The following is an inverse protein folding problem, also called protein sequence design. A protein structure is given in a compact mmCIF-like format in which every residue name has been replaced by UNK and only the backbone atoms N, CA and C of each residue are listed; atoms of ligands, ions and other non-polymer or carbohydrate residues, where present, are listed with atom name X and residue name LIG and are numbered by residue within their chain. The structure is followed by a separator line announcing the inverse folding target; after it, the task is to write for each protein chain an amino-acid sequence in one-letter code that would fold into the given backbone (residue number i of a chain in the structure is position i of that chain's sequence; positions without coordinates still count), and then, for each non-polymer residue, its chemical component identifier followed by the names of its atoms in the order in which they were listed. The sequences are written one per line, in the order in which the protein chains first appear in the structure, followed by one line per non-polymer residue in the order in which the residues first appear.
data_IF_878993829059
#
_entry.id   IF_878993829059
#
_cell.length_a   1.000
_cell.length_b   1.000
_cell.length_c   1.000
_cell.angle_alpha   90.00
_cell.angle_beta   90.00
_cell.angle_gamma   90.00
#
_symmetry.space_group_name_H-M   'P 1'
#
loop_
_entity.id
_entity.type
_entity.pdbx_description
1 polymer ?
#
# COMPACT_ATOMS: atom_id res chain seq x y z
N UNK A 1 10.79 46.18 -40.21
CA UNK A 1 11.16 47.30 -39.32
C UNK A 1 12.44 47.33 -39.65
N UNK A 2 12.58 48.90 -39.44
CA UNK A 2 14.18 48.85 -40.39
C UNK A 2 14.97 48.78 -38.94
N UNK A 3 16.42 48.57 -39.65
CA UNK A 3 17.67 48.24 -38.75
C UNK A 3 17.89 49.42 -37.55
N UNK A 4 17.93 50.25 -37.35
CA UNK A 4 17.62 51.82 -36.85
C UNK A 4 16.36 51.14 -35.44
N UNK A 5 15.27 50.81 -35.72
CA UNK A 5 14.51 50.59 -34.81
C UNK A 5 14.63 49.79 -34.08
N UNK A 6 15.51 47.99 -34.53
CA UNK A 6 15.82 47.19 -33.93
C UNK A 6 17.16 47.86 -33.14
N UNK A 7 17.96 48.25 -32.98
CA UNK A 7 18.94 49.20 -32.72
C UNK A 7 18.32 50.13 -31.51
N UNK A 8 17.31 50.90 -32.09
CA UNK A 8 16.69 51.88 -30.81
C UNK A 8 16.24 51.10 -29.55
N UNK A 9 15.77 49.25 -30.15
CA UNK A 9 14.92 48.97 -29.07
C UNK A 9 15.81 48.56 -28.12
N UNK A 10 16.27 47.69 -28.74
CA UNK A 10 18.07 46.99 -28.25
C UNK A 10 18.54 48.15 -26.91
N UNK A 11 18.87 48.90 -27.41
CA UNK A 11 19.51 50.00 -26.35
C UNK A 11 18.42 50.45 -25.32
N UNK A 12 17.01 50.75 -25.63
CA UNK A 12 15.69 51.03 -24.94
C UNK A 12 15.80 49.57 -23.75
N UNK A 13 15.97 47.61 -24.05
CA UNK A 13 15.84 47.22 -23.49
C UNK A 13 17.34 46.98 -22.25
N UNK A 14 18.31 47.39 -22.80
CA UNK A 14 19.69 47.19 -22.40
C UNK A 14 19.26 48.55 -21.29
N UNK A 15 18.86 49.26 -21.63
CA UNK A 15 19.08 50.70 -20.01
C UNK A 15 17.68 49.78 -19.16
N UNK A 16 17.02 49.35 -19.75
CA UNK A 16 15.73 49.00 -19.16
C UNK A 16 15.74 47.70 -17.95
N UNK A 17 17.31 46.66 -18.58
CA UNK A 17 17.96 45.59 -17.49
C UNK A 17 19.20 46.40 -16.66
N UNK A 18 19.49 47.21 -16.83
CA UNK A 18 20.41 48.43 -15.68
C UNK A 18 20.22 48.60 -14.91
N UNK A 19 18.45 49.27 -15.46
CA UNK A 19 17.35 49.58 -14.03
C UNK A 19 17.06 48.83 -13.23
N UNK A 20 16.68 47.44 -13.74
CA UNK A 20 16.23 46.40 -13.31
C UNK A 20 17.62 45.91 -11.93
N UNK A 21 18.68 46.27 -12.47
CA UNK A 21 19.04 45.43 -11.84
C UNK A 21 20.12 46.46 -10.72
N UNK A 22 19.88 47.63 -10.57
CA UNK A 22 20.06 48.62 -9.81
C UNK A 22 18.84 48.91 -8.76
N UNK A 23 17.47 47.98 -8.92
CA UNK A 23 16.72 48.61 -8.04
C UNK A 23 16.45 46.98 -7.46
N UNK A 24 17.36 46.05 -7.98
CA UNK A 24 17.53 44.56 -6.86
C UNK A 24 18.86 44.92 -6.34
N UNK A 25 19.55 45.59 -6.62
CA UNK A 25 20.69 45.58 -6.23
C UNK A 25 20.47 46.81 -4.65
N UNK A 26 19.69 47.75 -4.85
CA UNK A 26 18.95 48.64 -3.75
C UNK A 26 18.06 47.79 -2.59
N UNK A 27 16.90 46.43 -3.09
CA UNK A 27 16.28 45.41 -2.42
C UNK A 27 17.45 44.93 -1.62
N UNK A 28 18.55 44.38 -2.06
CA UNK A 28 19.26 43.56 -1.26
C UNK A 28 20.56 43.86 -0.66
N UNK A 29 20.22 45.32 -0.47
CA UNK A 29 20.84 46.46 0.13
C UNK A 29 20.59 46.46 1.05
N UNK A 30 19.14 47.22 0.93
CA UNK A 30 18.09 47.31 2.03
C UNK A 30 17.75 45.94 2.80
N UNK A 31 17.44 44.41 2.65
CA UNK A 31 17.34 43.98 3.17
C UNK A 31 18.91 43.20 4.15
N UNK A 32 19.97 43.72 3.94
CA UNK A 32 20.94 43.72 4.37
C UNK A 32 20.90 44.88 5.71
N UNK A 33 20.52 46.13 5.22
CA UNK A 33 20.28 46.92 6.29
C UNK A 33 18.97 46.80 7.29
N UNK A 34 18.17 45.98 7.09
CA UNK A 34 17.36 45.36 7.84
C UNK A 34 17.71 44.40 8.92
N UNK A 35 18.62 43.36 8.31
CA UNK A 35 18.91 42.62 8.56
C UNK A 35 20.16 43.07 10.03
N UNK A 36 20.86 44.19 9.58
CA UNK A 36 21.69 44.60 10.42
C UNK A 36 21.57 45.59 11.29
N UNK A 37 20.64 46.02 11.63
CA UNK A 37 19.75 47.14 12.61
C UNK A 37 18.96 46.17 13.17
N UNK A 38 18.42 44.72 13.10
CA UNK A 38 18.02 43.63 14.03
C UNK A 38 19.29 42.92 14.45
N UNK A 39 20.52 43.48 13.65
CA UNK A 39 21.60 42.52 14.40
C UNK A 39 22.32 43.54 15.76
N UNK A 40 21.96 45.08 16.00
CA UNK A 40 23.04 45.89 16.95
C UNK A 40 21.98 46.05 17.69
N UNK A 41 20.58 45.91 17.93
CA UNK A 41 19.57 46.04 19.03
C UNK A 41 19.58 44.81 19.76
N UNK A 42 20.57 43.70 19.13
CA UNK A 42 20.77 42.39 20.04
C UNK A 42 22.40 42.50 20.81
N UNK A 43 23.11 43.38 20.66
CA UNK A 43 24.18 43.28 21.14
C UNK A 43 24.51 44.49 22.61
N UNK A 44 23.57 45.45 22.68
CA UNK A 44 24.11 46.20 24.05
C UNK A 44 22.98 45.71 24.79
N UNK A 45 22.71 44.57 25.61
CA UNK A 45 21.90 44.72 26.70
C UNK A 45 22.65 43.06 27.94
N UNK A 46 23.31 42.59 27.01
CA UNK A 46 24.30 41.78 28.28
C UNK A 46 25.61 42.01 28.60
N UNK A 47 25.29 43.22 29.65
CA UNK A 47 26.80 43.47 30.49
C UNK A 47 26.13 44.32 31.38
N UNK A 48 24.80 44.16 32.41
CA UNK A 48 24.43 44.66 33.51
C UNK A 48 23.03 44.25 33.91
N UNK A 49 22.54 43.03 33.99
CA UNK A 49 21.02 42.61 35.19
C UNK A 49 21.22 41.15 35.45
N UNK A 50 22.28 40.70 36.13
CA UNK A 50 22.81 39.40 36.86
C UNK A 50 21.15 39.87 37.85
N UNK A 51 20.06 39.52 37.36
CA UNK A 51 18.85 39.21 38.41
C UNK A 51 17.51 39.43 37.88
N UNK A 52 17.34 38.58 37.08
CA UNK A 52 15.99 38.08 37.05
C UNK A 52 14.81 37.15 35.25
N UNK A 53 15.07 35.94 35.57
CA UNK A 53 13.99 35.31 35.33
C UNK A 53 14.43 34.79 33.94
N UNK A 54 15.25 34.13 33.71
CA UNK A 54 14.96 33.21 32.36
C UNK A 54 14.56 32.17 32.43
N UNK A 55 13.02 31.76 31.82
CA UNK A 55 12.37 30.93 31.62
C UNK A 55 12.95 29.88 30.32
N UNK A 56 13.70 28.95 31.53
CA UNK A 56 14.37 27.81 30.34
C UNK A 56 13.16 27.27 29.88
N UNK A 57 13.45 27.20 28.54
CA UNK A 57 12.70 26.13 27.73
C UNK A 57 12.91 24.67 28.51
N UNK A 58 12.37 23.89 29.00
CA UNK A 58 11.90 22.89 29.56
C UNK A 58 12.17 21.99 28.56
N UNK A 59 13.65 21.19 28.84
CA UNK A 59 13.58 19.84 27.84
C UNK A 59 11.67 19.04 28.09
N UNK A 60 11.42 19.19 26.97
CA UNK A 60 9.69 18.21 26.96
C UNK A 60 9.63 17.35 27.21
N UNK A 61 8.62 16.76 28.52
CA UNK A 61 8.91 15.51 29.22
C UNK A 61 8.33 14.88 28.00
N UNK A 62 8.58 13.53 28.62
CA UNK A 62 8.02 12.73 27.80
C UNK A 62 6.72 12.59 27.83
N UNK A 63 6.45 11.75 27.11
CA UNK A 63 4.93 11.73 26.94
C UNK A 63 4.42 9.92 27.81
N UNK A 64 3.43 10.58 28.87
CA UNK A 64 3.41 9.20 29.47
C UNK A 64 2.10 8.45 28.88
N UNK A 65 2.52 6.98 28.42
CA UNK A 65 1.01 6.16 28.50
C UNK A 65 0.72 5.24 29.39
N UNK A 66 1.30 5.69 30.39
CA UNK A 66 0.47 5.07 31.70
C UNK A 66 -0.71 5.24 31.68
N UNK A 67 -1.03 6.53 32.24
CA UNK A 67 -2.05 6.92 32.38
C UNK A 67 -3.08 7.71 31.40
N UNK A 68 -2.70 6.66 30.31
CA UNK A 68 -3.92 7.08 29.11
C UNK A 68 -4.44 5.73 29.09
N UNK A 69 -5.58 5.04 28.73
CA UNK A 69 -6.49 4.28 28.03
C UNK A 69 -6.53 3.96 26.57
N UNK A 70 -6.43 2.92 26.19
CA UNK A 70 -6.14 2.54 25.08
C UNK A 70 -7.48 1.76 24.56
N UNK A 71 -7.77 1.91 22.81
CA UNK A 71 -8.47 1.25 22.19
C UNK A 71 -8.09 0.57 21.60
N UNK A 72 -8.71 -0.74 21.00
CA UNK A 72 -8.56 -1.86 19.98
C UNK A 72 -9.46 -0.82 18.59
N UNK A 73 -8.98 -0.92 17.58
CA UNK A 73 -9.52 -0.32 16.21
C UNK A 73 -9.22 -0.68 15.19
N UNK A 74 -9.94 -1.09 14.06
CA UNK A 74 -9.56 -1.10 13.32
C UNK A 74 -9.58 0.35 11.81
N UNK A 75 -8.39 0.68 11.33
CA UNK A 75 -8.17 2.05 10.05
C UNK A 75 -8.23 0.98 9.06
N UNK A 76 -9.32 1.74 8.12
CA UNK A 76 -9.07 1.75 6.91
C UNK A 76 -8.26 2.83 5.72
N UNK A 77 -7.79 2.19 4.99
CA UNK A 77 -6.22 3.46 4.43
C UNK A 77 -6.56 3.38 2.96
N UNK A 78 -6.55 4.34 2.75
CA UNK A 78 -6.11 4.33 1.12
C UNK A 78 -4.53 5.02 0.79
N UNK A 79 -4.20 4.44 -0.39
CA UNK A 79 -3.12 4.90 -0.68
C UNK A 79 -2.63 4.84 -2.55
N UNK A 80 -1.74 5.32 -2.98
CA UNK A 80 -1.06 5.46 -4.10
C UNK A 80 0.47 4.76 -4.00
N UNK A 81 0.22 3.54 -4.60
CA UNK A 81 1.24 2.48 -3.96
C UNK A 81 2.49 3.05 -4.97
N UNK A 82 2.64 3.99 -6.24
CA UNK A 82 3.32 3.92 -7.15
C UNK A 82 5.21 4.49 -6.46
N UNK A 83 5.33 4.84 -5.51
CA UNK A 83 6.03 5.84 -4.95
C UNK A 83 6.73 4.70 -3.69
N UNK A 84 6.20 4.06 -3.64
CA UNK A 84 6.23 2.80 -2.61
C UNK A 84 6.45 1.39 -2.46
N UNK A 85 7.66 0.65 -1.89
CA UNK A 85 8.67 -0.61 -2.09
C UNK A 85 7.15 -1.61 -1.54
N UNK A 86 6.32 -0.99 -1.75
CA UNK A 86 5.17 -2.19 -1.13
C UNK A 86 4.16 -1.55 0.26
N UNK A 87 3.48 -2.31 0.90
CA UNK A 87 2.79 -1.79 2.10
C UNK A 87 3.87 -2.04 3.46
N UNK A 88 4.05 -3.39 3.28
CA UNK A 88 4.66 -3.89 4.50
C UNK A 88 6.47 -3.71 4.41
N UNK A 89 7.23 -3.01 5.70
CA UNK A 89 8.53 -3.04 5.85
C UNK A 89 9.31 -3.95 5.44
N UNK A 90 10.52 -3.62 5.04
CA UNK A 90 11.38 -4.71 4.43
C UNK A 90 12.87 -4.33 5.29
N UNK A 91 13.33 -4.85 4.83
CA UNK A 91 14.97 -4.81 5.86
C UNK A 91 15.81 -4.04 5.42
N UNK A 92 15.04 -3.42 3.83
CA UNK A 92 16.94 -2.93 2.91
C UNK A 92 15.93 -1.72 2.71
N UNK A 93 14.57 -1.46 3.18
CA UNK A 93 13.67 -0.10 2.43
C UNK A 93 13.10 0.63 4.12
N UNK A 94 13.08 1.29 4.62
CA UNK A 94 11.90 2.09 4.43
C UNK A 94 11.25 2.92 4.05
N UNK A 95 10.94 2.90 2.83
CA UNK A 95 10.03 3.64 2.03
C UNK A 95 9.06 2.83 1.05
N UNK A 96 7.94 2.23 2.30
CA UNK A 96 6.94 1.81 2.49
C UNK A 96 5.88 2.29 3.21
N UNK A 97 4.48 1.79 2.80
CA UNK A 97 3.38 2.77 3.99
C UNK A 97 3.51 1.98 5.16
N UNK A 98 3.72 1.32 5.57
CA UNK A 98 3.45 0.90 7.10
C UNK A 98 4.93 1.52 7.58
N UNK A 99 6.34 1.87 7.30
CA UNK A 99 6.82 2.61 7.72
C UNK A 99 6.10 4.16 8.05
N UNK A 100 5.50 4.95 6.92
CA UNK A 100 5.41 6.40 7.26
C UNK A 100 3.69 6.22 8.04
N UNK A 101 2.95 5.55 8.09
CA UNK A 101 2.07 5.00 8.79
C UNK A 101 2.97 5.09 10.32
N UNK A 102 3.78 4.27 10.71
CA UNK A 102 4.31 4.24 11.64
C UNK A 102 4.81 5.29 12.55
N UNK A 103 5.48 5.96 11.55
CA UNK A 103 6.17 7.37 11.97
C UNK A 103 4.70 8.57 12.10
N UNK A 104 3.91 8.54 11.55
CA UNK A 104 2.74 9.38 11.53
C UNK A 104 1.94 8.42 13.21
N UNK A 105 1.64 7.75 13.47
CA UNK A 105 1.47 7.35 14.88
C UNK A 105 2.27 7.40 15.75
N UNK A 106 3.45 7.54 15.81
CA UNK A 106 4.19 8.10 16.73
C UNK A 106 4.94 9.11 17.06
N UNK A 107 4.57 9.84 16.01
CA UNK A 107 4.66 11.66 16.02
C UNK A 107 3.30 12.10 16.70
N UNK A 108 2.37 11.64 16.30
CA UNK A 108 0.84 12.03 17.14
C UNK A 108 0.59 11.01 18.24
N UNK A 109 1.79 10.79 19.08
CA UNK A 109 1.71 9.67 20.79
C UNK A 109 0.32 9.02 20.28
N UNK A 110 0.10 8.28 19.36
CA UNK A 110 -1.59 7.58 19.76
C UNK A 110 -0.92 6.22 19.71
N UNK A 111 0.29 5.60 19.77
CA UNK A 111 1.10 4.52 19.79
C UNK A 111 2.70 4.66 20.89
N UNK A 112 2.99 3.92 21.84
CA UNK A 112 4.34 4.10 22.34
C UNK A 112 5.17 3.48 21.07
N UNK A 113 4.81 2.13 20.74
CA UNK A 113 5.83 1.53 20.04
C UNK A 113 4.98 0.53 19.35
N UNK A 114 6.02 -0.08 18.14
CA UNK A 114 5.02 -0.99 17.38
C UNK A 114 5.09 -2.64 18.38
N UNK A 115 5.67 -3.10 19.06
CA UNK A 115 5.52 -3.78 19.34
C UNK A 115 3.98 -4.29 20.21
N UNK A 116 4.20 -3.43 21.70
CA UNK A 116 2.49 -3.12 22.39
C UNK A 116 1.94 -2.30 21.90
N UNK A 117 1.64 -2.73 20.53
CA UNK A 117 -0.27 -1.87 19.24
C UNK A 117 -0.51 -2.86 19.26
N UNK A 118 -0.30 -4.28 19.05
CA UNK A 118 -1.16 -5.54 19.01
C UNK A 118 -1.67 -4.78 17.06
N UNK A 119 -0.45 -4.72 16.84
CA UNK A 119 -0.69 -4.63 15.36
C UNK A 119 -1.06 -5.89 14.33
N UNK A 120 -2.08 -5.53 13.59
CA UNK A 120 -2.24 -6.50 12.31
C UNK A 120 -2.55 -6.18 10.82
N UNK A 121 -2.01 -6.89 10.09
CA UNK A 121 -3.07 -5.95 8.48
C UNK A 121 -3.52 -7.20 7.79
N UNK A 122 -4.16 -6.55 7.49
CA UNK A 122 -4.93 -7.41 6.23
C UNK A 122 -4.68 -7.85 4.89
N UNK A 123 -4.08 -7.10 3.91
CA UNK A 123 -2.92 -7.61 3.08
C UNK A 123 -1.84 -7.01 2.93
N UNK A 124 -0.91 -7.32 2.24
CA UNK A 124 0.56 -6.38 1.89
C UNK A 124 0.50 -7.07 0.79
N UNK A 125 0.17 -5.89 0.11
CA UNK A 125 0.77 -4.75 -1.37
C UNK A 125 2.11 -4.99 -1.84
N UNK A 126 2.04 -6.01 -2.84
CA UNK A 126 3.32 -5.72 -3.84
C UNK A 126 4.05 -4.30 -3.96
N UNK A 127 5.11 -3.37 -4.39
CA UNK A 127 5.79 -2.43 -4.71
C UNK A 127 5.20 -2.07 -5.73
N UNK A 128 4.49 -0.65 -6.05
CA UNK A 128 3.84 0.10 -7.25
C UNK A 128 2.55 -0.25 -6.52
N UNK A 129 1.91 -1.52 -5.87
CA UNK A 129 0.12 -1.51 -5.71
C UNK A 129 -0.14 -0.37 -4.95
N UNK A 130 -1.53 -0.01 -5.48
CA UNK A 130 -2.38 0.81 -4.68
C UNK A 130 -3.30 0.07 -4.00
N UNK A 131 -3.70 0.79 -2.89
CA UNK A 131 -4.39 0.61 -2.15
C UNK A 131 -6.16 1.09 -1.84
N UNK A 132 -7.50 1.42 -2.19
CA UNK A 132 -8.89 1.69 -1.84
C UNK A 132 -8.86 1.68 -0.06
N UNK A 133 -8.93 0.23 0.47
CA UNK A 133 -9.65 -0.62 1.38
C UNK A 133 -8.53 -1.31 2.18
N UNK A 134 -7.31 -0.92 2.08
CA UNK A 134 -6.47 -1.15 3.08
C UNK A 134 -6.87 -1.18 4.79
N UNK A 135 -6.53 -2.53 5.06
CA UNK A 135 -7.01 -2.44 6.75
C UNK A 135 -5.94 -3.07 7.37
N UNK A 136 -5.91 -2.40 9.06
CA UNK A 136 -5.35 -2.37 9.72
C UNK A 136 -5.84 -2.72 10.99
N UNK A 137 -5.57 -3.47 11.80
CA UNK A 137 -5.88 -3.27 13.56
C UNK A 137 -5.25 -2.80 14.37
N UNK A 138 -5.48 -2.25 15.40
CA UNK A 138 -4.17 -1.76 15.99
C UNK A 138 -4.82 -0.49 17.64
N UNK A 139 -4.26 -1.10 18.70
CA UNK A 139 -4.32 -0.27 20.00
C UNK A 139 -3.80 0.89 19.50
N UNK A 140 -4.58 1.83 19.76
CA UNK A 140 -4.18 3.56 19.94
C UNK A 140 -4.84 3.90 21.56
N UNK A 141 -4.24 4.96 21.98
CA UNK A 141 -4.61 5.98 22.73
C UNK A 141 -6.05 6.52 23.18
N UNK A 142 -6.91 6.39 23.59
CA UNK A 142 -7.87 6.82 23.90
C UNK A 142 -7.93 7.74 24.67
N UNK A 143 -9.47 8.58 24.58
CA UNK A 143 -10.19 9.98 25.87
C UNK A 143 -11.12 8.57 27.02
N UNK A 144 -11.54 7.47 26.32
CA UNK A 144 -12.62 7.17 27.28
C UNK A 144 -12.11 6.14 28.17
N UNK A 145 -12.37 6.91 29.54
CA UNK A 145 -11.80 6.37 30.60
C UNK A 145 -13.01 5.20 31.40
N UNK A 146 -14.37 5.37 30.98
CA UNK A 146 -15.51 4.93 30.95
C UNK A 146 -15.19 3.52 30.68
N UNK A 147 -14.35 3.24 29.84
CA UNK A 147 -14.34 2.12 28.98
C UNK A 147 -15.13 2.17 27.95
N UNK A 148 -15.44 0.77 27.09
CA UNK A 148 -16.29 0.54 25.39
C UNK A 148 -15.44 -0.48 24.99
N UNK A 149 -16.13 -0.82 23.90
CA UNK A 149 -15.89 -1.30 23.08
C UNK A 149 -14.20 -1.20 22.59
N UNK A 150 -13.14 -1.95 22.88
CA UNK A 150 -12.06 -2.64 22.21
C UNK A 150 -11.00 -1.75 23.45
N UNK A 151 -12.00 -1.52 24.49
CA UNK A 151 -10.81 -0.18 25.76
C UNK A 151 -10.64 -1.03 26.75
N UNK A 152 -9.20 -0.78 26.79
CA UNK A 152 -8.33 -0.86 28.11
C UNK A 152 -7.76 0.19 28.44
N UNK A 153 -8.59 0.19 29.69
CA UNK A 153 -7.86 1.32 31.07
C UNK A 153 -6.79 1.01 31.94
N UNK A 154 -5.62 1.32 32.16
CA UNK A 154 -4.59 1.03 33.14
C UNK A 154 -5.01 1.11 34.24
N UNK A 155 -4.46 0.15 35.11
CA UNK A 155 -4.91 -0.14 36.80
C UNK A 155 -4.16 1.11 37.40
N UNK A 156 -5.08 1.38 38.26
CA UNK A 156 -4.71 2.64 39.33
C UNK A 156 -4.61 4.40 38.41
N UNK A 157 -5.88 4.26 37.72
CA UNK A 157 -6.29 5.35 36.83
C UNK A 157 -7.53 5.76 37.59
N UNK A 158 -7.80 6.32 38.37
CA UNK A 158 -8.97 7.49 38.73
C UNK A 158 -9.39 8.03 37.78
N UNK A 159 -10.93 7.71 37.50
CA UNK A 159 -11.79 8.15 36.49
C UNK A 159 -12.57 9.46 36.98
N UNK A 160 -11.23 10.52 36.44
CA UNK A 160 -11.42 11.82 36.54
C UNK A 160 -12.58 12.46 36.12
N UNK A 161 -13.81 12.60 36.17
CA UNK A 161 -14.70 13.63 35.78
C UNK A 161 -15.00 12.85 34.73
N UNK A 162 -16.15 13.37 33.99
CA UNK A 162 -17.45 13.04 32.48
C UNK A 162 -16.49 12.16 31.92
N UNK A 163 -16.59 11.42 31.51
CA UNK A 163 -16.20 10.30 30.18
C UNK A 163 -16.22 11.50 29.41
N UNK A 164 -15.44 12.09 27.69
CA UNK A 164 -15.50 12.58 27.38
C UNK A 164 -16.36 12.02 26.50
N UNK A 165 -17.35 12.92 25.65
CA UNK A 165 -18.30 12.98 25.26
C UNK A 165 -17.94 12.18 23.54
N UNK A 166 -16.92 12.47 23.31
CA UNK A 166 -16.21 11.77 21.74
C UNK A 166 -14.72 11.68 22.20
N UNK A 167 -14.58 10.17 21.40
CA UNK A 167 -13.09 9.87 21.00
C UNK A 167 -12.12 10.59 20.58
N UNK A 168 -11.10 10.82 20.41
CA UNK A 168 -9.93 11.53 19.69
C UNK A 168 -10.37 11.13 18.11
N UNK A 169 -10.52 12.27 17.23
CA UNK A 169 -10.62 12.11 16.03
C UNK A 169 -8.97 11.53 14.63
N UNK A 170 -9.38 10.07 15.12
CA UNK A 170 -8.15 9.72 14.85
C UNK A 170 -7.47 10.09 13.01
N UNK A 171 -8.71 9.99 12.54
CA UNK A 171 -8.29 10.53 10.77
C UNK A 171 -7.98 11.61 10.86
N UNK A 172 -8.32 12.70 11.33
CA UNK A 172 -7.61 13.64 11.21
C UNK A 172 -6.59 14.29 12.09
N UNK A 173 -6.10 13.45 13.22
CA UNK A 173 -5.14 13.57 13.73
C UNK A 173 -3.96 12.95 12.76
N UNK A 174 -3.94 12.00 12.42
CA UNK A 174 -3.28 10.77 11.42
C UNK A 174 -2.84 12.06 10.42
N UNK A 175 -3.83 11.95 9.42
CA UNK A 175 -4.04 12.83 8.32
C UNK A 175 -3.25 14.10 8.15
N UNK A 176 -2.97 14.86 9.30
CA UNK A 176 -2.42 16.01 9.04
C UNK A 176 -1.16 15.91 9.05
N UNK A 177 -0.57 14.53 9.36
CA UNK A 177 0.80 14.13 9.28
C UNK A 177 1.26 13.31 8.69
N UNK A 178 0.18 12.72 7.93
CA UNK A 178 0.80 11.62 6.94
C UNK A 178 1.03 12.54 5.33
N UNK A 179 2.22 11.33 4.39
CA UNK A 179 2.44 12.12 3.13
C UNK A 179 0.83 12.15 2.51
N UNK A 180 1.27 13.15 1.91
CA UNK A 180 -0.44 13.56 0.78
C UNK A 180 -1.02 12.27 -0.26
N UNK A 181 -0.59 11.16 -0.04
CA UNK A 181 -0.40 9.58 -0.88
C UNK A 181 -0.96 8.64 -0.33
N UNK A 182 -0.92 9.10 1.18
CA UNK A 182 -1.73 8.24 2.48
C UNK A 182 -2.49 9.07 3.21
N UNK A 183 -4.15 8.38 3.12
CA UNK A 183 -5.03 8.74 3.77
C UNK A 183 -5.53 7.67 4.55
N UNK A 184 -5.93 8.08 5.82
CA UNK A 184 -6.85 7.12 6.61
C UNK A 184 -8.08 7.70 5.97
N UNK A 185 -9.04 6.30 6.00
CA UNK A 185 -10.53 7.00 5.14
C UNK A 185 -11.64 7.26 6.56
N UNK A 186 -11.33 5.85 7.48
CA UNK A 186 -12.30 5.38 7.97
C UNK A 186 -11.48 5.10 9.60
N UNK A 187 -12.42 5.10 10.65
CA UNK A 187 -11.89 3.84 11.86
C UNK A 187 -13.58 3.42 12.36
N UNK A 188 -13.29 2.31 12.92
CA UNK A 188 -13.99 1.44 13.92
C UNK A 188 -13.49 1.07 15.45
N UNK A 189 -14.14 0.97 16.40
CA UNK A 189 -14.05 0.45 17.62
C UNK A 189 -14.26 -1.09 17.09
N UNK A 190 -13.23 -2.13 17.84
CA UNK A 190 -13.56 -3.61 17.72
C UNK A 190 -12.99 -4.06 18.61
N UNK A 191 -13.22 -5.28 19.07
CA UNK A 191 -13.06 -6.21 20.05
C UNK A 191 -11.50 -6.14 20.30
N UNK A 192 -11.15 -6.60 21.58
CA UNK A 192 -9.47 -6.60 22.02
C UNK A 192 -8.96 -7.83 21.47
N UNK A 193 -10.06 -8.93 20.64
CA UNK A 193 -9.22 -9.55 19.66
C UNK A 193 -9.18 -9.72 18.47
N UNK A 194 -9.89 -8.78 17.78
CA UNK A 194 -10.04 -8.80 16.35
C UNK A 194 -8.80 -8.50 16.16
N UNK A 195 -8.38 -9.11 14.42
CA UNK A 195 -7.43 -9.37 13.42
C UNK A 195 -7.53 -8.88 12.40
N UNK A 196 -7.18 -7.85 11.95
CA UNK A 196 -7.61 -7.11 10.59
C UNK A 196 -6.93 -8.28 9.44
N UNK A 197 -6.06 -9.12 9.72
CA UNK A 197 -5.92 -10.68 9.22
C UNK A 197 -6.32 -11.35 9.01
N UNK A 198 -6.97 -12.01 10.23
CA UNK A 198 -7.88 -13.50 10.03
C UNK A 198 -9.25 -12.83 10.23
N UNK A 199 -9.87 -12.19 10.49
CA UNK A 199 -11.33 -11.90 10.50
C UNK A 199 -11.99 -10.89 8.96
N UNK A 200 -10.62 -10.55 8.56
CA UNK A 200 -11.27 -10.70 7.11
C UNK A 200 -11.88 -11.63 6.29
N UNK A 201 -13.25 -11.30 6.06
CA UNK A 201 -13.71 -12.58 5.04
C UNK A 201 -13.47 -12.30 3.76
N UNK A 202 -13.39 -11.53 3.08
CA UNK A 202 -12.77 -11.28 1.37
C UNK A 202 -11.92 -10.33 1.22
N UNK A 203 -11.13 -10.18 0.27
CA UNK A 203 -10.20 -9.11 -0.43
C UNK A 203 -11.00 -8.83 -1.94
N UNK A 204 -11.19 -7.58 -2.32
CA UNK A 204 -11.08 -7.53 -3.60
C UNK A 204 -10.47 -6.63 -4.61
N UNK A 205 -9.33 -7.39 -5.66
CA UNK A 205 -8.41 -6.33 -6.27
C UNK A 205 -9.27 -5.70 -7.89
N UNK A 206 -8.80 -4.83 -7.99
CA UNK A 206 -8.56 -4.47 -9.35
C UNK A 206 -7.63 -3.92 -10.30
N UNK A 207 -7.51 -5.06 -11.34
CA UNK A 207 -6.22 -4.27 -12.45
C UNK A 207 -7.07 -3.29 -13.53
N UNK A 208 -6.41 -2.06 -14.09
CA UNK A 208 -6.88 -1.26 -14.95
C UNK A 208 -6.32 -1.41 -16.19
N UNK A 209 -6.21 -1.39 -17.09
CA UNK A 209 -5.76 -1.87 -18.44
C UNK A 209 -6.76 -1.11 -19.56
N UNK A 210 -5.65 -0.77 -20.10
CA UNK A 210 -6.51 0.00 -21.88
C UNK A 210 -6.83 -1.86 -22.79
N UNK A 211 -8.23 -1.32 -23.12
CA UNK A 211 -8.46 -2.22 -24.42
C UNK A 211 -7.42 -2.31 -25.41
N UNK A 212 -6.30 -1.61 -25.72
CA UNK A 212 -5.64 -1.47 -26.87
C UNK A 212 -6.14 -2.71 -27.69
N UNK A 213 -4.99 -3.96 -28.97
CA UNK A 213 -5.76 -4.72 -29.52
C UNK A 213 -6.08 -5.79 -28.79
N UNK A 214 -6.27 -6.08 -27.33
CA UNK A 214 -6.72 -7.22 -26.56
C UNK A 214 -8.30 -7.24 -27.00
N UNK A 215 -8.33 -9.20 -27.04
CA UNK A 215 -9.75 -9.58 -27.22
C UNK A 215 -10.28 -9.74 -25.79
N UNK A 216 -10.88 -8.79 -25.19
CA UNK A 216 -11.66 -8.59 -24.00
C UNK A 216 -12.72 -9.61 -23.71
N UNK A 217 -13.16 -9.65 -24.54
CA UNK A 217 -14.29 -10.92 -24.38
C UNK A 217 -14.05 -12.08 -24.36
N UNK A 218 -12.69 -12.63 -25.02
CA UNK A 218 -11.79 -13.56 -24.42
C UNK A 218 -11.25 -13.83 -23.27
N UNK A 219 -10.57 -12.56 -22.92
CA UNK A 219 -10.30 -12.41 -21.72
C UNK A 219 -11.24 -12.72 -20.34
N UNK A 220 -12.44 -12.32 -20.90
CA UNK A 220 -13.53 -12.26 -19.66
C UNK A 220 -14.33 -13.62 -19.65
N UNK A 221 -14.22 -14.42 -20.75
CA UNK A 221 -14.38 -15.69 -20.72
C UNK A 221 -13.72 -16.69 -19.88
N UNK A 222 -12.11 -16.40 -20.07
CA UNK A 222 -11.14 -16.95 -19.62
C UNK A 222 -11.39 -16.68 -18.01
N UNK A 223 -11.25 -15.64 -17.64
CA UNK A 223 -11.01 -15.01 -16.03
C UNK A 223 -12.09 -15.74 -15.63
N UNK A 224 -13.07 -16.62 -15.49
CA UNK A 224 -14.56 -17.35 -15.27
C UNK A 224 -13.59 -18.69 -14.57
N UNK A 225 -12.66 -18.97 -15.80
CA UNK A 225 -12.02 -20.42 -14.93
C UNK A 225 -11.10 -19.98 -13.70
N UNK A 226 -10.68 -18.75 -13.27
CA UNK A 226 -10.64 -19.01 -11.74
C UNK A 226 -11.49 -18.84 -10.76
N UNK A 227 -12.78 -19.15 -10.92
CA UNK A 227 -13.74 -19.00 -9.81
C UNK A 227 -13.57 -20.17 -9.89
N UNK A 228 -13.65 -20.59 -7.96
CA UNK A 228 -13.57 -21.72 -7.11
C UNK A 228 -12.17 -21.93 -6.19
N UNK A 229 -12.26 -23.10 -5.96
CA UNK A 229 -11.11 -23.41 -5.35
C UNK A 229 -10.24 -24.56 -5.81
N UNK A 230 -8.89 -23.95 -6.25
CA UNK A 230 -7.73 -24.55 -7.21
C UNK A 230 -6.59 -24.29 -6.35
N UNK A 231 -5.91 -24.69 -6.91
CA UNK A 231 -3.84 -24.71 -6.40
C UNK A 231 -3.60 -23.67 -7.29
N UNK A 232 -2.82 -22.36 -6.72
CA UNK A 232 -2.66 -21.36 -7.44
C UNK A 232 -1.28 -21.64 -7.66
N UNK A 233 -0.03 -22.67 -7.42
CA UNK A 233 0.90 -22.72 -7.38
C UNK A 233 1.83 -22.71 -8.63
N UNK A 234 1.63 -22.34 -9.95
CA UNK A 234 1.64 -22.26 -11.35
C UNK A 234 1.44 -20.92 -11.43
N UNK A 235 0.33 -20.07 -10.76
CA UNK A 235 -0.02 -18.11 -10.97
C UNK A 235 0.27 -18.12 -9.66
N UNK A 236 1.42 -17.99 -9.22
CA UNK A 236 2.33 -17.32 -8.39
C UNK A 236 3.50 -17.50 -7.98
N UNK A 237 3.86 -16.61 -6.95
CA UNK A 237 5.30 -16.46 -6.82
C UNK A 237 5.61 -17.93 -5.65
N UNK A 238 5.42 -19.07 -5.29
CA UNK A 238 5.93 -20.01 -4.69
C UNK A 238 6.99 -19.92 -3.68
N UNK A 239 6.02 -18.79 -2.40
CA UNK A 239 7.01 -18.51 -1.18
C UNK A 239 7.55 -19.49 0.03
N UNK A 240 7.70 -20.37 -0.35
CA UNK A 240 8.34 -21.86 0.23
C UNK A 240 9.26 -21.24 1.61
N UNK A 241 10.24 -20.29 1.16
CA UNK A 241 11.21 -19.59 2.25
C UNK A 241 10.33 -18.84 3.37
N UNK A 242 9.54 -18.18 3.22
CA UNK A 242 8.02 -17.85 4.05
C UNK A 242 7.10 -18.77 5.12
N UNK A 243 7.50 -19.84 4.93
CA UNK A 243 6.57 -21.18 5.40
C UNK A 243 5.34 -21.37 4.38
N UNK A 244 5.22 -20.40 3.11
CA UNK A 244 4.32 -21.03 2.09
C UNK A 244 4.01 -22.61 1.43
N UNK A 245 3.40 -23.38 2.26
CA UNK A 245 3.50 -24.14 1.53
C UNK A 245 1.66 -25.13 0.97
N UNK A 246 0.82 -24.58 0.97
CA UNK A 246 -0.73 -24.58 0.82
C UNK A 246 -0.78 -23.71 -0.26
N UNK A 247 -1.15 -23.68 -1.86
CA UNK A 247 -1.68 -23.11 -2.69
C UNK A 247 -2.67 -23.29 -2.76
N UNK A 248 -3.83 -23.66 -2.47
CA UNK A 248 -5.10 -23.93 -2.42
C UNK A 248 -5.83 -22.70 -2.22
N UNK A 249 -6.71 -21.80 -2.90
CA UNK A 249 -6.93 -20.54 -2.65
C UNK A 249 -8.34 -20.64 -3.58
N UNK A 250 -9.69 -19.88 -3.00
CA UNK A 250 -10.61 -19.42 -3.30
C UNK A 250 -11.50 -18.23 -4.35
N UNK A 251 -11.45 -18.16 -5.27
CA UNK A 251 -11.51 -17.15 -5.77
C UNK A 251 -13.21 -17.42 -5.95
N UNK A 252 -14.05 -16.11 -5.28
CA UNK A 252 -15.99 -15.94 -5.04
C UNK A 252 -16.32 -15.43 -6.41
N UNK A 253 -15.19 -14.39 -7.22
CA UNK A 253 -15.89 -13.94 -8.57
C UNK A 253 -14.45 -13.37 -9.42
N UNK A 254 -14.46 -13.47 -10.93
CA UNK A 254 -13.60 -13.20 -11.32
C UNK A 254 -14.64 -12.34 -12.79
N UNK A 255 -14.42 -10.73 -12.80
CA UNK A 255 -14.88 -10.07 -13.97
C UNK A 255 -13.93 -9.26 -14.40
N UNK A 256 -14.26 -9.18 -16.41
CA UNK A 256 -13.70 -8.15 -16.67
C UNK A 256 -14.81 -7.09 -17.22
N UNK A 257 -14.83 -5.71 -17.17
CA UNK A 257 -15.87 -4.59 -17.59
C UNK A 257 -15.15 -3.50 -18.09
N UNK A 258 -16.12 -2.79 -18.61
CA UNK A 258 -15.55 -1.25 -18.79
C UNK A 258 -15.18 -0.69 -17.62
N UNK A 259 -14.38 0.10 -17.73
CA UNK A 259 -14.19 0.82 -16.23
C UNK A 259 -14.74 2.36 -16.28
N UNK A 260 -15.29 2.66 -17.24
CA UNK A 260 -16.01 3.91 -17.38
C UNK A 260 -17.42 3.49 -18.26
N UNK A 261 -18.60 3.99 -17.64
CA UNK A 261 -19.90 3.46 -17.65
C UNK A 261 -20.60 4.49 -19.56
N UNK A 262 -19.32 5.21 -19.91
CA UNK A 262 -20.06 5.91 -21.37
C UNK A 262 -18.68 6.37 -22.24
N UNK A 263 -18.78 5.05 -23.03
CA UNK A 263 -17.56 4.73 -23.91
C UNK A 263 -17.32 5.84 -25.16
N UNK A 264 -16.31 6.31 -25.31
CA UNK A 264 -16.20 7.39 -26.24
C UNK A 264 -16.69 6.37 -27.81
N UNK A 265 -16.66 5.17 -27.61
CA UNK A 265 -17.27 4.67 -28.70
C UNK A 265 -17.12 3.35 -28.39
N UNK A 266 -17.76 2.30 -29.42
CA UNK A 266 -17.39 0.88 -29.77
C UNK A 266 -16.36 0.51 -30.44
N UNK A 267 -15.35 0.37 -29.36
CA UNK A 267 -13.96 -0.08 -30.04
C UNK A 267 -12.95 1.12 -30.30
N UNK A 268 -13.16 2.06 -29.00
CA UNK A 268 -11.47 2.88 -28.86
C UNK A 268 -10.72 2.05 -28.17
N UNK A 269 -9.41 1.88 -28.73
CA UNK A 269 -8.36 1.28 -28.32
C UNK A 269 -8.03 1.87 -26.69
N UNK A 270 -8.35 3.27 -26.58
CA UNK A 270 -7.91 3.74 -25.27
C UNK A 270 -8.93 3.13 -24.28
N UNK A 271 -10.21 2.91 -24.52
CA UNK A 271 -10.85 2.82 -23.45
C UNK A 271 -10.42 1.57 -22.48
N UNK A 272 -10.36 2.31 -20.95
CA UNK A 272 -10.31 1.42 -20.02
C UNK A 272 -11.04 0.24 -19.97
N UNK A 273 -10.51 -0.54 -19.22
CA UNK A 273 -10.81 -1.86 -18.98
C UNK A 273 -10.19 -2.37 -17.36
N UNK A 274 -11.48 -2.95 -16.54
CA UNK A 274 -11.45 -3.65 -15.37
C UNK A 274 -10.98 -4.87 -14.79
N UNK A 275 -10.44 -5.61 -14.63
CA UNK A 275 -10.09 -6.72 -14.75
C UNK A 275 -10.34 -6.90 -12.47
N UNK A 276 -11.59 -7.47 -12.30
CA UNK A 276 -12.23 -7.41 -11.17
C UNK A 276 -12.32 -8.71 -10.32
N UNK A 277 -11.54 -9.51 -9.61
CA UNK A 277 -11.34 -10.55 -8.65
C UNK A 277 -11.10 -10.42 -6.99
N UNK A 278 -11.99 -11.02 -6.82
CA UNK A 278 -12.72 -11.24 -5.43
C UNK A 278 -12.52 -12.51 -4.82
N UNK A 279 -11.56 -12.85 -4.05
CA UNK A 279 -11.28 -13.93 -3.37
C UNK A 279 -10.76 -14.30 -1.90
N UNK A 280 -10.80 -14.95 -1.14
CA UNK A 280 -11.19 -15.16 0.72
C UNK A 280 -9.09 -14.60 1.28
N UNK A 281 -8.89 -15.36 0.27
CA UNK A 281 -7.07 -14.84 0.50
C UNK A 281 -6.22 -15.07 -0.88
N UNK A 282 -5.23 -14.48 -1.34
CA UNK A 282 -4.46 -14.52 -2.37
C UNK A 282 -3.10 -14.62 -2.12
N UNK A 283 -1.85 -15.87 -2.55
CA UNK A 283 -0.98 -15.91 -2.55
C UNK A 283 -0.07 -14.44 -3.33
N UNK A 284 1.10 -14.80 -2.98
CA UNK A 284 2.15 -13.57 -3.66
C UNK A 284 1.92 -13.80 -5.15
N UNK A 285 1.86 -13.03 -5.31
CA UNK A 285 1.79 -12.38 -6.76
C UNK A 285 0.56 -12.84 -7.67
N UNK A 286 -0.21 -13.39 -7.00
CA UNK A 286 -1.68 -14.23 -7.42
C UNK A 286 -2.14 -13.36 -9.13
N UNK A 287 -2.67 -12.26 -7.99
CA UNK A 287 -3.59 -11.30 -9.06
C UNK A 287 -2.45 -10.88 -9.85
N UNK A 288 -1.36 -11.05 -10.26
CA UNK A 288 -0.81 -10.06 -11.21
C UNK A 288 -0.32 -11.42 -12.34
N UNK A 289 0.18 -12.72 -11.77
CA UNK A 289 -0.11 -13.63 -12.43
C UNK A 289 -1.15 -13.83 -13.37
N UNK A 290 -2.23 -13.77 -12.74
CA UNK A 290 -3.77 -14.03 -12.89
C UNK A 290 -3.68 -13.11 -14.53
N UNK A 291 -3.66 -12.11 -14.28
CA UNK A 291 -4.13 -10.62 -15.03
C UNK A 291 -2.78 -11.10 -16.04
N UNK A 292 -1.12 -11.65 -16.41
CA UNK A 292 -0.51 -11.81 -16.97
C UNK A 292 -1.11 -13.30 -18.14
N UNK A 293 -1.78 -13.81 -17.28
CA UNK A 293 -2.59 -15.04 -18.56
C UNK A 293 -3.51 -14.61 -19.32
N UNK A 294 -4.28 -13.46 -18.83
CA UNK A 294 -5.76 -12.57 -19.32
C UNK A 294 -4.26 -11.84 -20.22
N UNK A 295 -3.59 -11.19 -20.05
CA UNK A 295 -3.19 -10.74 -21.55
C UNK A 295 -2.49 -11.41 -22.08
N UNK A 296 -2.04 -12.43 -22.30
CA UNK A 296 -1.29 -13.56 -23.36
C UNK A 296 -2.45 -14.31 -23.96
N UNK A 297 -3.47 -14.46 -23.07
CA UNK A 297 -5.06 -14.79 -24.12
C UNK A 297 -5.60 -13.68 -25.26
N UNK A 298 -5.60 -12.45 -23.95
CA UNK A 298 -6.56 -11.43 -25.24
C UNK A 298 -5.10 -10.60 -26.28
N UNK A 299 -4.22 -11.18 -26.03
CA UNK A 299 -3.21 -10.81 -27.30
C UNK A 299 -3.27 -12.13 -28.49
N UNK A 300 -4.19 -13.09 -28.20
CA UNK A 300 -4.22 -14.40 -29.02
C UNK A 300 -3.19 -15.23 -28.89
N UNK A 301 -2.41 -15.22 -28.16
CA UNK A 301 -0.83 -15.69 -28.26
C UNK A 301 -1.18 -17.19 -27.33
N UNK A 302 -2.43 -17.26 -26.18
CA UNK A 302 -2.46 -18.38 -25.45
C UNK A 302 -3.82 -18.45 -26.03
N UNK A 303 -4.07 -19.82 -25.66
CA UNK A 303 -5.84 -20.22 -25.52
C UNK A 303 -6.50 -20.38 -24.29
N UNK A 304 -7.30 -20.13 -24.16
CA UNK A 304 -8.20 -20.12 -22.83
C UNK A 304 -7.94 -21.25 -21.83
N UNK A 305 -7.89 -22.15 -22.45
CA UNK A 305 -7.37 -23.56 -21.93
C UNK A 305 -5.97 -23.62 -21.02
N UNK A 306 -4.83 -22.73 -21.05
CA UNK A 306 -4.03 -22.52 -20.64
C UNK A 306 -4.11 -22.40 -19.14
N UNK A 307 -5.52 -21.69 -18.66
CA UNK A 307 -5.79 -21.60 -17.11
C UNK A 307 -6.18 -22.77 -16.39
N UNK A 308 -6.88 -23.60 -16.72
CA UNK A 308 -7.11 -24.91 -16.56
C UNK A 308 -6.21 -25.84 -16.35
N UNK A 309 -5.55 -25.79 -17.92
CA UNK A 309 -3.89 -26.65 -17.61
C UNK A 309 -3.11 -26.15 -16.30
N UNK A 310 -2.92 -24.73 -16.48
CA UNK A 310 -2.19 -24.39 -15.08
C UNK A 310 -2.69 -24.83 -13.70
N UNK A 311 -3.97 -24.52 -13.38
CA UNK A 311 -4.32 -25.52 -12.30
C UNK A 311 -4.81 -26.71 -12.04
N UNK A 312 -4.47 -27.63 -13.42
CA UNK A 312 -3.90 -28.70 -13.27
C UNK A 312 -2.65 -29.28 -12.75
N UNK A 313 -2.57 -29.62 -11.36
CA UNK A 313 -0.99 -29.60 -11.00
C UNK A 313 -0.82 -30.69 -10.67
N UNK A 314 -1.44 -31.85 -11.26
CA UNK A 314 -1.49 -33.28 -11.38
C UNK A 314 -0.83 -33.84 -12.49
N UNK A 315 -1.30 -33.03 -13.85
CA UNK A 315 -0.70 -32.86 -15.24
C UNK A 315 0.32 -32.06 -15.31
N UNK A 316 0.22 -30.83 -14.42
CA UNK A 316 1.17 -29.82 -14.55
C UNK A 316 1.60 -29.39 -13.40
N UNK A 317 2.89 -30.14 -12.95
CA UNK A 317 3.10 -30.55 -11.77
C UNK A 317 3.96 -28.98 -11.39
N UNK A 318 5.01 -28.45 -12.47
CA UNK A 318 5.90 -27.37 -12.74
C UNK A 318 5.43 -26.18 -13.23
N UNK A 319 5.41 -25.26 -12.60
CA UNK A 319 5.24 -24.00 -13.01
C UNK A 319 5.79 -23.46 -14.36
N UNK A 320 5.58 -23.23 -15.62
CA UNK A 320 6.29 -22.61 -16.88
C UNK A 320 7.00 -21.07 -16.61
N UNK A 321 8.12 -20.69 -17.36
CA UNK A 321 8.43 -19.68 -16.70
C UNK A 321 7.87 -18.47 -17.42
N UNK A 322 7.11 -17.57 -16.80
CA UNK A 322 6.71 -16.36 -17.10
C UNK A 322 6.46 -15.13 -16.60
N UNK A 323 6.83 -13.60 -17.03
CA UNK A 323 6.60 -12.63 -16.93
C UNK A 323 5.10 -12.16 -15.95
N UNK A 324 4.92 -11.11 -14.60
CA UNK A 324 3.81 -11.12 -14.34
C UNK A 324 3.38 -9.72 -14.67
N UNK A 325 2.42 -9.28 -14.61
CA UNK A 325 1.81 -8.08 -15.17
C UNK A 325 2.35 -7.18 -14.28
N UNK A 326 2.54 -5.82 -14.72
CA UNK A 326 2.61 -4.29 -14.04
C UNK A 326 2.46 -4.17 -12.75
N UNK A 327 3.09 -3.70 -11.51
CA UNK A 327 2.22 -3.31 -10.67
C UNK A 327 0.97 -2.43 -10.31
N UNK A 328 1.65 -1.03 -10.96
CA UNK A 328 0.92 -0.07 -10.24
C UNK A 328 -0.38 0.16 -11.19
N UNK A 329 -0.93 -0.63 -11.57
CA UNK A 329 -2.44 -1.11 -12.18
C UNK A 329 -3.42 -1.55 -11.08
N UNK A 330 -2.69 -2.36 -10.09
CA UNK A 330 -3.06 -3.32 -9.43
C UNK A 330 -3.68 -2.72 -8.41
N UNK A 331 -4.83 -2.64 -7.57
CA UNK A 331 -5.43 -1.93 -6.35
C UNK A 331 -5.89 -3.31 -5.84
N UNK A 332 -5.66 -2.81 -4.41
CA UNK A 332 -6.20 -3.40 -3.19
C UNK A 332 -7.48 -2.45 -3.08
N UNK A 333 -8.74 -3.56 -3.64
CA UNK A 333 -10.54 -2.22 -3.19
C UNK A 333 -10.99 -2.48 -2.47
N UNK A 334 -11.16 -3.65 -1.89
CA UNK A 334 -12.16 -3.63 -0.84
C UNK A 334 -11.16 -4.60 0.34
N UNK A 335 -11.52 -4.79 1.31
CA UNK A 335 -11.62 -5.44 2.84
C UNK A 335 -13.29 -5.99 2.99
N UNK A 336 -13.52 -6.97 3.28
CA UNK A 336 -14.95 -7.24 3.99
C UNK A 336 -14.75 -7.59 4.91
N UNK A 337 -15.86 -7.20 6.26
CA UNK A 337 -15.32 -7.66 7.45
C UNK A 337 -16.95 -7.88 7.76
N UNK A 338 -17.30 -8.53 8.62
CA UNK A 338 -18.68 -8.76 9.35
C UNK A 338 -18.78 -8.20 10.77
N UNK A 339 -19.89 -7.21 10.78
CA UNK A 339 -19.56 -6.57 12.19
C UNK A 339 -18.67 -5.03 12.78
N UNK A 340 -17.90 -4.48 11.53
CA UNK A 340 -17.35 -3.92 12.04
C UNK A 340 -18.47 -3.01 11.34
N UNK A 341 -18.79 -1.53 12.00
CA UNK A 341 -19.03 -0.17 12.07
C UNK A 341 -18.24 0.60 11.56
N UNK A 342 -17.96 1.10 10.67
CA UNK A 342 -16.51 2.10 10.27
C UNK A 342 -17.57 3.60 10.61
N UNK A 343 -16.79 4.12 11.28
CA UNK A 343 -16.99 5.53 11.39
C UNK A 343 -15.94 6.81 10.38
N UNK A 344 -17.03 7.80 9.78
CA UNK A 344 -16.62 8.50 8.94
C UNK A 344 -16.12 9.90 9.49
N UNK A 345 -15.17 10.88 9.25
CA UNK A 345 -15.28 12.58 9.47
C UNK A 345 -15.57 13.05 8.38
N UNK A 346 -16.55 13.61 7.89
CA UNK A 346 -16.71 13.82 6.70
C UNK A 346 -16.03 15.67 5.83
N UNK A 347 -15.44 15.85 6.98
CA UNK A 347 -14.64 17.05 6.71
C UNK A 347 -13.10 16.57 5.90
N UNK A 348 -13.04 15.53 6.78
CA UNK A 348 -11.56 14.20 5.65
C UNK A 348 -11.81 13.44 4.69
N UNK A 349 -12.97 13.14 4.50
CA UNK A 349 -13.59 12.63 3.10
C UNK A 349 -13.11 14.01 2.04
N UNK A 350 -13.80 14.86 2.57
CA UNK A 350 -14.02 16.29 1.08
C UNK A 350 -12.87 16.43 1.45
N UNK A 351 -11.64 16.61 2.26
CA UNK A 351 -10.10 16.74 1.77
C UNK A 351 -9.50 15.61 1.16
N UNK A 352 -9.98 14.59 1.40
CA UNK A 352 -9.68 13.28 0.07
C UNK A 352 -9.95 13.43 -0.80
N UNK A 353 -11.43 13.61 -1.05
CA UNK A 353 -11.28 13.49 -2.22
C UNK A 353 -11.42 14.59 -2.95
N UNK A 354 -10.69 15.93 -2.46
CA UNK A 354 -10.28 17.08 -3.03
C UNK A 354 -8.96 17.01 -3.65
N UNK A 355 -7.91 16.15 -2.77
CA UNK A 355 -7.08 15.83 -3.13
C UNK A 355 -6.59 14.50 -4.30
N UNK A 356 -7.80 13.98 -4.17
CA UNK A 356 -7.78 12.85 -5.23
C UNK A 356 -8.23 13.42 -7.02
N UNK A 357 -9.20 14.43 -6.67
CA UNK A 357 -9.49 15.38 -7.98
C UNK A 357 -8.10 15.81 -8.30
N UNK A 358 -7.49 16.32 -7.42
CA UNK A 358 -6.08 17.12 -7.67
C UNK A 358 -5.27 16.33 -8.72
N UNK A 359 -4.90 15.66 -8.17
CA UNK A 359 -4.07 13.86 -8.88
C UNK A 359 -4.85 13.67 -10.30
N UNK A 360 -6.34 13.41 -10.08
CA UNK A 360 -6.98 12.87 -11.31
C UNK A 360 -6.20 14.12 -12.33
N UNK A 361 -6.89 15.27 -12.36
CA UNK A 361 -6.81 16.03 -12.72
C UNK A 361 -5.38 16.19 -13.98
N UNK A 362 -4.71 16.29 -12.91
CA UNK A 362 -3.15 16.18 -13.19
C UNK A 362 -2.15 15.19 -14.56
N UNK A 363 -3.17 14.11 -13.99
CA UNK A 363 -2.49 12.56 -15.05
C UNK A 363 -4.10 12.84 -16.00
N UNK A 364 -5.10 13.37 -16.14
CA UNK A 364 -6.00 13.49 -17.27
C UNK A 364 -5.86 14.25 -18.16
N UNK A 365 -4.69 15.57 -18.10
CA UNK A 365 -3.64 16.67 -18.40
C UNK A 365 -3.06 16.26 -19.26
N UNK A 366 -2.29 15.57 -18.28
CA UNK A 366 -0.66 14.61 -18.98
C UNK A 366 -1.02 13.78 -20.11
N UNK A 367 -2.32 12.53 -20.13
CA UNK A 367 -2.63 11.39 -21.06
C UNK A 367 -3.10 12.30 -22.01
N UNK A 368 -3.77 13.35 -21.60
CA UNK A 368 -4.80 14.35 -23.08
C UNK A 368 -3.31 14.48 -23.89
N UNK A 369 -2.26 15.39 -23.14
CA UNK A 369 -1.20 15.81 -23.87
C UNK A 369 -0.19 14.94 -25.16
N UNK A 370 -0.64 13.61 -24.16
CA UNK A 370 0.57 12.28 -24.79
C UNK A 370 -0.46 12.03 -25.85
N UNK A 371 -1.93 11.89 -25.71
CA UNK A 371 -2.71 11.63 -26.97
C UNK A 371 -2.68 12.06 -27.99
N UNK A 372 -2.54 13.68 -27.71
CA UNK A 372 -2.55 14.77 -29.08
C UNK A 372 -1.25 14.54 -29.37
N UNK A 373 -0.16 14.70 -29.35
CA UNK A 373 1.41 14.34 -29.79
C UNK A 373 1.51 12.53 -30.53
N UNK A 374 0.56 11.34 -29.87
CA UNK A 374 0.13 10.42 -30.85
C UNK A 374 -0.77 10.73 -32.03
N UNK A 375 -1.41 11.54 -31.63
CA UNK A 375 -2.38 11.61 -33.32
C UNK A 375 -1.85 12.68 -34.25
N UNK A 376 -1.40 13.52 -33.16
CA UNK A 376 -0.41 14.47 -34.55
C UNK A 376 0.59 13.71 -34.90
N UNK A 377 1.64 12.59 -34.68
CA UNK A 377 2.65 11.58 -35.56
C UNK A 377 1.73 11.01 -36.33
N UNK A 378 0.63 10.27 -35.57
CA UNK A 378 0.03 9.25 -36.71
C UNK A 378 -0.58 9.88 -38.05
N UNK A 379 -0.68 11.16 -38.26
CA UNK A 379 -1.34 12.02 -39.46
C UNK A 379 -0.18 12.03 -40.19
N UNK A 380 1.13 12.12 -39.56
CA UNK A 380 2.49 12.04 -40.14
C UNK A 380 2.94 11.04 -41.03
N UNK A 381 2.36 9.90 -40.87
CA UNK A 381 2.97 8.68 -40.64
C UNK A 381 1.68 7.36 -41.38
N UNK A 382 2.12 7.15 -42.34
CA UNK A 382 1.63 5.76 -43.20
C UNK A 382 1.56 4.43 -42.67
N UNK A 383 2.17 4.09 -41.54
CA UNK A 383 1.90 2.91 -41.41
C UNK A 383 1.33 3.00 -39.79
N UNK A 384 0.39 1.87 -39.31
CA UNK A 384 -0.98 1.80 -38.47
C UNK A 384 0.10 1.44 -37.21
N UNK A 385 0.37 2.33 -36.16
CA UNK A 385 0.97 1.87 -35.04
C UNK A 385 0.02 1.14 -33.99
N UNK A 386 -0.11 -0.29 -34.02
CA UNK A 386 -0.72 -1.06 -32.91
C UNK A 386 -1.13 -0.77 -31.29
N UNK A 387 -1.81 -0.67 -30.72
CA UNK A 387 -1.87 -0.10 -29.32
C UNK A 387 -1.48 -1.38 -28.84
N UNK A 388 -0.14 -1.26 -28.50
CA UNK A 388 0.20 -2.41 -27.92
C UNK A 388 0.38 -2.16 -26.37
N UNK A 389 -0.29 -3.58 -25.62
CA UNK A 389 -0.38 -3.70 -24.76
C UNK A 389 1.03 -3.67 -23.70
N UNK A 390 1.65 -2.71 -23.17
CA UNK A 390 2.90 -2.86 -22.31
C UNK A 390 2.56 -3.04 -20.54
N UNK A 391 1.41 -3.76 -20.71
CA UNK A 391 1.48 -4.27 -18.77
C UNK A 391 2.22 -5.30 -18.53
N UNK A 392 3.41 -5.95 -19.13
CA UNK A 392 4.43 -7.25 -18.90
C UNK A 392 5.48 -6.64 -18.49
N UNK A 393 5.93 -7.32 -17.54
CA UNK A 393 6.97 -7.13 -16.46
C UNK A 393 7.89 -7.50 -17.87
N UNK A 394 9.52 -6.88 -17.99
CA UNK A 394 10.52 -7.23 -18.75
C UNK A 394 10.78 -7.02 -20.31
N UNK A 395 11.54 -7.76 -20.80
CA UNK A 395 11.84 -7.62 -22.06
C UNK A 395 10.67 -8.36 -23.09
N UNK A 396 10.13 -8.33 -23.63
CA UNK A 396 9.39 -9.51 -24.59
C UNK A 396 10.60 -9.97 -25.94
N UNK A 397 9.71 -11.05 -25.95
CA UNK A 397 10.65 -12.05 -26.86
C UNK A 397 10.25 -11.77 -27.90
N UNK A 398 11.29 -11.29 -29.35
CA UNK A 398 11.40 -11.91 -30.75
C UNK A 398 9.92 -12.34 -31.25
N UNK A 399 10.24 -13.47 -30.38
CA UNK A 399 9.28 -14.73 -30.98
C UNK A 399 8.53 -15.06 -29.73
N UNK A 400 6.92 -15.61 -29.51
CA UNK A 400 6.37 -16.03 -28.58
C UNK A 400 6.90 -17.43 -28.98
N UNK A 401 6.58 -18.18 -27.57
CA UNK A 401 6.83 -19.06 -27.15
C UNK A 401 5.58 -19.64 -26.54
N UNK A 402 4.75 -20.71 -26.77
CA UNK A 402 3.83 -21.15 -26.05
C UNK A 402 4.46 -21.04 -24.62
N UNK A 403 3.16 -21.45 -23.27
CA UNK A 403 3.17 -21.42 -22.10
C UNK A 403 3.97 -22.92 -21.67
N UNK A 404 3.04 -23.72 -22.58
CA UNK A 404 3.88 -25.34 -21.73
C UNK A 404 4.97 -25.74 -22.10
N UNK A 405 5.78 -24.86 -23.19
CA UNK A 405 6.98 -25.37 -24.09
C UNK A 405 7.68 -24.73 -23.39
N UNK A 406 7.67 -23.73 -22.02
CA UNK A 406 9.01 -23.05 -22.04
C UNK A 406 9.59 -23.75 -21.13
N UNK A 407 10.85 -23.59 -20.69
CA UNK A 407 11.45 -24.02 -19.17
C UNK A 407 10.67 -23.99 -18.12
N UNK A 408 10.59 -24.91 -17.17
CA UNK A 408 10.15 -25.08 -16.10
C UNK A 408 10.61 -24.32 -14.81
N UNK A 409 9.72 -24.26 -13.85
CA UNK A 409 10.80 -23.77 -12.50
C UNK A 409 10.70 -25.37 -11.77
N UNK A 410 11.80 -25.42 -10.57
CA UNK A 410 11.55 -26.07 -9.39
C UNK A 410 10.54 -26.51 -9.25
N UNK A 411 9.87 -27.85 -8.98
CA UNK A 411 8.67 -28.05 -8.23
C UNK A 411 8.43 -27.69 -7.16
N UNK A 412 7.61 -27.93 -5.95
CA UNK A 412 7.02 -27.83 -4.66
C UNK A 412 8.08 -28.31 -3.66
N UNK A 413 8.05 -29.46 -4.59
CA UNK A 413 8.79 -30.56 -3.17
C UNK A 413 10.69 -30.41 -2.82
N UNK A 414 11.00 -29.92 -4.22
CA UNK A 414 12.37 -29.77 -4.75
C UNK A 414 12.54 -28.56 -4.16
N UNK A 415 11.41 -27.46 -3.77
CA UNK A 415 12.19 -25.97 -2.93
C UNK A 415 11.62 -26.14 -1.70
N UNK A 416 10.60 -27.16 -1.17
CA UNK A 416 10.03 -27.96 0.19
C UNK A 416 12.00 -28.08 0.43
N UNK A 417 12.40 -29.54 -0.06
CA UNK A 417 13.68 -30.22 0.41
C UNK A 417 15.19 -28.78 0.27
N UNK A 418 14.50 -27.69 -0.59
CA UNK A 418 15.88 -26.69 -0.36
C UNK A 418 15.79 -26.05 0.83
N UNK A 419 14.95 -25.08 0.90
CA UNK A 419 14.67 -24.76 2.40
C UNK A 419 14.15 -25.75 3.73
N UNK A 420 14.55 -27.13 4.04
CA UNK A 420 14.89 -27.49 4.81
C UNK A 420 16.43 -27.67 5.02
N UNK A 421 16.95 -27.98 3.96
CA UNK A 421 18.33 -28.34 4.06
C UNK A 421 19.42 -26.64 4.32
N UNK A 422 18.60 -25.82 4.48
CA UNK A 422 19.28 -24.45 4.96
C UNK A 422 18.03 -23.65 6.18
N UNK A 423 17.90 -24.78 7.19
CA UNK A 423 17.23 -24.76 8.02
C UNK A 423 16.65 -23.74 8.44
N UNK A 424 15.13 -23.61 7.07
CA UNK A 424 14.97 -22.08 7.78
C UNK A 424 13.48 -23.16 7.69
N UNK A 425 13.18 -24.33 7.19
CA UNK A 425 11.64 -25.07 7.34
C UNK A 425 12.24 -26.13 8.58
N UNK A 426 11.36 -26.59 9.29
CA UNK A 426 11.48 -27.76 9.87
C UNK A 426 10.47 -28.79 9.69
N UNK A 427 11.07 -30.54 9.82
CA UNK A 427 10.07 -31.19 9.59
C UNK A 427 9.96 -31.92 10.68
N UNK A 428 8.80 -31.54 11.32
CA UNK A 428 8.00 -32.94 12.25
C UNK A 428 7.72 -34.10 11.55
N UNK A 429 8.23 -35.57 12.15
CA UNK A 429 7.92 -36.65 11.92
C UNK A 429 6.62 -37.02 12.99
N UNK A 430 5.58 -37.47 12.40
CA UNK A 430 4.29 -37.73 12.91
C UNK A 430 4.97 -38.68 13.64
N UNK A 431 4.47 -38.73 15.01
CA UNK A 431 4.35 -39.61 16.15
C UNK A 431 3.85 -41.51 15.83
N UNK A 432 3.17 -41.66 15.07
CA UNK A 432 2.98 -43.14 14.67
C UNK A 432 3.04 -43.68 13.15
N UNK A 433 4.54 -43.46 12.69
CA UNK A 433 4.89 -44.48 11.66
C UNK A 433 3.48 -43.62 9.94
N UNK A 434 2.81 -43.16 10.19
CA UNK A 434 1.93 -42.72 9.22
C UNK A 434 2.46 -41.59 8.34
N UNK A 435 2.86 -41.44 7.12
CA UNK A 435 3.57 -40.74 6.55
C UNK A 435 2.85 -39.04 6.17
N UNK A 436 2.78 -38.52 7.13
CA UNK A 436 2.67 -36.82 7.13
C UNK A 436 3.74 -36.75 7.69
N UNK A 437 4.70 -36.23 7.18
CA UNK A 437 5.78 -34.63 7.14
C UNK A 437 5.07 -33.33 7.00
N UNK A 438 4.80 -33.30 8.43
CA UNK A 438 4.61 -31.46 8.37
C UNK A 438 5.70 -30.91 8.48
N UNK A 439 5.56 -29.57 7.88
CA UNK A 439 6.65 -28.95 7.56
C UNK A 439 6.20 -27.84 8.18
N UNK A 440 6.90 -26.86 9.03
CA UNK A 440 6.67 -25.19 9.44
C UNK A 440 7.57 -24.65 9.58
N UNK A 441 7.29 -23.52 8.88
CA UNK A 441 8.29 -22.37 8.72
C UNK A 441 8.71 -21.88 10.66
N UNK A 442 10.05 -21.83 10.57
CA UNK A 442 10.50 -21.08 11.40
C UNK A 442 10.32 -20.01 12.07
N UNK A 443 9.35 -19.62 13.46
CA UNK A 443 9.16 -18.36 13.94
C UNK A 443 10.13 -18.16 14.47
N UNK A 444 10.46 -16.42 13.35
CA UNK A 444 11.20 -15.48 13.70
C UNK A 444 11.59 -15.60 15.16
N UNK A 445 12.68 -15.39 15.72
CA UNK A 445 12.90 -15.59 17.15
C UNK A 445 12.58 -14.17 17.90
N UNK A 446 11.90 -12.62 16.98
CA UNK A 446 11.59 -11.66 17.81
C UNK A 446 10.27 -12.23 18.29
N UNK A 447 9.51 -13.45 18.08
CA UNK A 447 8.47 -13.78 18.37
C UNK A 447 8.60 -14.70 19.92
N UNK A 448 9.81 -15.06 20.05
CA UNK A 448 9.62 -15.55 21.70
C UNK A 448 9.26 -15.31 22.89
N UNK A 449 9.08 -14.18 23.30
CA UNK A 449 8.67 -13.35 24.31
C UNK A 449 7.40 -13.38 24.55
N UNK A 450 6.66 -13.91 23.78
CA UNK A 450 5.31 -14.17 23.85
C UNK A 450 4.22 -15.42 24.62
N UNK A 451 5.27 -16.41 24.19
CA UNK A 451 4.61 -17.97 24.54
C UNK A 451 4.78 -17.94 25.90
N UNK A 452 5.69 -17.20 26.61
CA UNK A 452 6.55 -17.91 27.74
C UNK A 452 5.28 -17.77 28.81
N UNK A 453 5.23 -16.57 29.00
CA UNK A 453 4.54 -15.83 30.16
C UNK A 453 3.14 -16.33 30.05
N UNK A 454 2.83 -16.70 29.06
CA UNK A 454 1.20 -17.31 28.77
C UNK A 454 0.76 -18.94 29.88
N UNK A 455 1.89 -19.43 29.89
CA UNK A 455 2.24 -21.41 30.22
C UNK A 455 2.69 -21.32 31.62
N UNK A 456 3.43 -20.20 32.12
CA UNK A 456 3.31 -19.94 33.65
C UNK A 456 2.30 -19.47 34.35
N UNK A 457 1.30 -18.63 33.73
CA UNK A 457 -0.16 -18.08 34.66
C UNK A 457 -1.24 -18.89 34.85
N UNK A 458 -1.20 -19.93 34.32
CA UNK A 458 -2.04 -21.34 34.06
C UNK A 458 -1.64 -22.63 35.15
N UNK A 459 -0.31 -22.93 35.93
CA UNK A 459 0.20 -23.64 36.41
C UNK A 459 0.06 -23.33 37.76
N UNK A 460 -0.02 -22.15 38.36
CA UNK A 460 -0.22 -21.90 39.72
C UNK A 460 -1.49 -21.51 40.77
N UNK A 461 -2.54 -21.76 39.78
CA UNK A 461 -3.94 -22.21 40.08
C UNK A 461 -4.73 -23.31 41.20
N UNK A 462 -3.78 -24.77 41.18
CA UNK A 462 -4.84 -25.69 41.44
C UNK A 462 -3.44 -26.08 42.46
N UNK A 463 -4.13 -25.82 43.39
CA UNK A 463 -3.28 -27.01 44.86
C UNK A 463 -3.31 -26.39 45.97
N UNK A 464 -4.96 -25.98 46.67
CA UNK A 464 -5.51 -26.35 48.10
C UNK A 464 -7.00 -26.45 47.92
N UNK A 465 -7.33 -27.63 48.33
CA UNK A 465 -9.24 -28.24 48.54
C UNK A 465 -8.61 -29.67 48.87
N UNK A 466 -8.18 -30.76 50.00
CA UNK A 466 -8.54 -31.42 50.63
C UNK A 466 -8.10 -31.50 52.00
#
# INVERSE_FOLDING_TARGET
MSEEVLLARVKALEEEVERLKAQLKVERDGAKTSASLQTESLKHQEGEENRSKQKKRGAERPFDFSVHPRRHVALRLAYLGWQYQGFAVQENTDNTVEARLFEALLKTKLIQDRQTSSYHRCGRTDKGVSAFSQVISIDLRSTQYGGGLGVTVPAGVEVKGKASAEELPYVKILNRVLPQDIRILQWAPVESGFSARFDCQSRTYRYYFPRGDLDVDLMAEAAKQYEGTHDFRNICKMDVGNGVLQFQRTILSASIQPAQLNPTGPNDPHQLYVFQVKGLAFLYHQVRCMMALLLLIGQKLEAPEIIEQLLDVEKNPRKPQYSMAMDYPLVLYDCHFEGVNWRNETEEENHVLSSLHQHWVQNAVKTQVLLGMIQGLQKTTTEMTSLQCWLMEGSRQRKYQPLLDRPRCESLESRIQHFVKRGRLEQEEGENGEETTVFRGKRSKHSHLTTTNQIQEQNHGAETHD
#
